data_IF_003520118469
#
_entry.id   IF_003520118469
#
_cell.length_a   1.000
_cell.length_b   1.000
_cell.length_c   1.000
_cell.angle_alpha   90.00
_cell.angle_beta   90.00
_cell.angle_gamma   90.00
#
_symmetry.space_group_name_H-M   'P 1'
#
loop_
_entity.id
_entity.type
_entity.pdbx_description
1 polymer ?
#
# COMPACT_ATOMS: atom_id res chain seq x y z
N UNK A 1 4.79 -44.08 -18.70
CA UNK A 1 5.53 -42.97 -18.25
C UNK A 1 4.08 -41.87 -18.29
N UNK A 2 3.21 -42.24 -16.69
CA UNK A 2 2.27 -41.36 -16.32
C UNK A 2 2.97 -39.54 -16.11
N UNK A 3 1.68 -38.52 -16.77
CA UNK A 3 2.71 -37.44 -16.65
C UNK A 3 1.97 -36.92 -14.95
N UNK A 4 2.86 -35.73 -14.14
CA UNK A 4 2.84 -35.55 -13.62
C UNK A 4 2.00 -34.59 -13.32
N UNK A 5 0.64 -34.86 -12.46
CA UNK A 5 -0.89 -33.57 -12.30
C UNK A 5 0.16 -32.22 -12.29
N UNK A 6 -0.40 -31.29 -13.13
CA UNK A 6 0.05 -29.65 -12.58
C UNK A 6 -0.31 -29.36 -11.46
N UNK A 7 0.01 -29.14 -10.48
CA UNK A 7 -0.17 -28.17 -8.90
C UNK A 7 -1.13 -27.38 -9.35
N UNK A 8 -2.73 -27.20 -8.95
CA UNK A 8 -3.37 -26.21 -9.32
C UNK A 8 -2.96 -25.11 -8.22
N UNK A 9 -3.00 -23.83 -8.76
CA UNK A 9 -2.37 -22.62 -8.38
C UNK A 9 -3.22 -21.93 -6.97
N UNK A 10 -3.90 -22.94 -6.33
CA UNK A 10 -4.55 -22.34 -5.05
C UNK A 10 -3.27 -22.08 -3.89
N UNK A 11 -2.92 -21.41 -3.35
CA UNK A 11 -2.35 -21.53 -2.07
C UNK A 11 -2.73 -21.70 -1.14
N UNK A 12 -1.95 -23.14 -0.94
CA UNK A 12 -2.05 -24.48 0.65
C UNK A 12 -0.94 -24.53 1.12
N UNK A 13 -1.11 -24.94 2.49
CA UNK A 13 -0.10 -25.22 2.74
C UNK A 13 0.23 -26.67 2.39
N UNK A 14 1.44 -27.51 2.24
CA UNK A 14 1.46 -28.62 2.13
C UNK A 14 0.69 -29.66 3.21
N UNK A 15 0.20 -30.96 2.20
CA UNK A 15 -0.64 -31.56 2.78
C UNK A 15 -0.03 -32.51 4.49
N UNK A 16 0.98 -32.42 4.31
CA UNK A 16 1.70 -32.65 5.65
C UNK A 16 1.77 -31.95 6.93
N UNK A 17 1.68 -31.14 6.76
CA UNK A 17 1.25 -29.59 7.93
C UNK A 17 -0.12 -29.29 8.36
N UNK A 18 -0.13 -29.64 9.45
CA UNK A 18 -1.61 -29.01 10.00
C UNK A 18 -1.73 -28.08 10.69
N UNK A 19 -2.49 -27.03 9.82
CA UNK A 19 -2.77 -25.36 10.12
C UNK A 19 -3.57 -25.03 11.15
N UNK A 20 -3.27 -24.66 12.53
CA UNK A 20 -4.32 -23.62 13.00
C UNK A 20 -3.90 -21.95 13.18
N UNK A 21 -4.98 -21.15 13.70
CA UNK A 21 -4.94 -19.63 13.36
C UNK A 21 -3.83 -19.84 14.28
N UNK A 22 -3.28 -20.39 15.64
CA UNK A 22 -2.24 -19.67 16.37
C UNK A 22 -1.15 -20.97 16.63
N UNK A 23 -0.82 -22.00 15.69
CA UNK A 23 0.17 -23.16 15.72
C UNK A 23 0.20 -23.68 14.19
N UNK A 24 1.69 -24.20 14.15
CA UNK A 24 2.00 -24.92 13.17
C UNK A 24 1.91 -26.47 13.41
N UNK A 25 1.77 -27.40 13.25
CA UNK A 25 1.93 -28.58 13.20
C UNK A 25 2.46 -29.34 12.67
N UNK A 26 3.82 -29.58 12.58
CA UNK A 26 4.89 -30.59 12.13
C UNK A 26 5.30 -31.50 12.38
N UNK A 27 5.53 -32.71 11.13
CA UNK A 27 5.63 -34.15 11.99
C UNK A 27 7.26 -34.09 12.73
N UNK A 28 7.34 -35.01 13.62
CA UNK A 28 8.41 -35.37 14.48
C UNK A 28 10.18 -35.48 13.64
N UNK A 29 9.47 -36.00 12.27
CA UNK A 29 10.78 -36.18 11.90
C UNK A 29 10.99 -35.65 9.97
N UNK A 30 11.12 -34.81 9.41
CA UNK A 30 11.20 -34.18 8.09
C UNK A 30 12.69 -33.89 8.12
N UNK A 31 12.68 -33.91 6.70
CA UNK A 31 13.73 -33.12 5.78
C UNK A 31 13.83 -31.94 6.09
N UNK A 32 15.42 -31.30 6.13
CA UNK A 32 15.73 -30.20 5.56
C UNK A 32 15.15 -29.46 4.33
N UNK A 33 14.87 -29.70 3.53
CA UNK A 33 14.66 -29.54 2.41
C UNK A 33 13.01 -29.45 2.28
N UNK A 34 11.83 -30.37 3.12
CA UNK A 34 10.37 -30.08 3.24
C UNK A 34 10.14 -29.43 4.32
N UNK A 35 10.96 -28.98 5.33
CA UNK A 35 10.84 -27.86 6.32
C UNK A 35 11.14 -26.24 5.62
N UNK A 36 11.90 -26.39 4.79
CA UNK A 36 12.37 -24.95 3.98
C UNK A 36 10.89 -24.61 2.89
N UNK A 37 10.52 -25.49 2.04
CA UNK A 37 9.05 -25.54 1.25
C UNK A 37 8.52 -25.14 2.23
N UNK A 38 8.05 -25.95 3.29
CA UNK A 38 6.64 -25.33 4.02
C UNK A 38 6.65 -23.82 4.45
N UNK A 39 8.26 -23.40 5.11
CA UNK A 39 8.78 -21.62 5.08
C UNK A 39 8.49 -21.23 3.90
N UNK A 40 8.87 -21.37 2.82
CA UNK A 40 8.56 -20.53 1.50
C UNK A 40 7.00 -20.37 1.15
N UNK A 41 6.77 -21.46 1.47
CA UNK A 41 4.54 -21.54 1.07
C UNK A 41 4.22 -20.54 2.31
N UNK A 42 4.58 -20.74 3.68
CA UNK A 42 4.02 -19.58 4.50
C UNK A 42 4.24 -18.23 4.27
N UNK A 43 5.84 -18.22 3.89
CA UNK A 43 5.79 -16.33 3.35
C UNK A 43 5.50 -16.11 2.27
N UNK A 44 5.17 -17.44 1.04
CA UNK A 44 4.39 -16.88 -0.29
C UNK A 44 3.38 -16.11 -0.08
N UNK A 45 2.42 -17.24 1.40
CA UNK A 45 0.68 -17.05 1.74
C UNK A 45 0.88 -15.40 2.61
N UNK A 46 1.70 -15.44 3.29
CA UNK A 46 1.68 -14.05 3.84
C UNK A 46 2.13 -12.87 2.72
N UNK A 47 3.16 -12.66 2.15
CA UNK A 47 2.92 -11.42 1.10
C UNK A 47 1.97 -11.58 0.32
N UNK A 48 1.25 -12.61 -0.59
CA UNK A 48 -0.11 -12.78 -1.27
C UNK A 48 -1.17 -12.30 -0.63
N UNK A 49 -1.21 -12.62 0.98
CA UNK A 49 -2.15 -12.09 1.64
C UNK A 49 -2.47 -10.54 1.56
N UNK A 50 -1.78 -9.97 1.69
CA UNK A 50 -1.24 -7.83 1.30
C UNK A 50 -2.18 -8.15 0.23
N UNK A 51 -1.95 -8.47 -0.79
CA UNK A 51 -2.36 -8.12 -2.26
C UNK A 51 -3.96 -8.34 -2.38
N UNK A 52 -3.94 -9.34 -1.65
CA UNK A 52 -5.65 -9.97 -1.51
C UNK A 52 -6.74 -9.04 -0.67
N UNK A 53 -5.95 -8.44 0.98
CA UNK A 53 -6.62 -7.55 1.80
C UNK A 53 -6.72 -6.43 0.51
N UNK A 54 -5.31 -5.64 -0.08
CA UNK A 54 -5.52 -4.56 -0.95
C UNK A 54 -7.18 -4.72 -2.17
N UNK A 55 -6.81 -6.01 -2.81
CA UNK A 55 -8.09 -6.45 -3.65
C UNK A 55 -9.42 -6.21 -3.02
N UNK A 56 -9.65 -6.98 -1.85
CA UNK A 56 -10.66 -7.15 -1.02
C UNK A 56 -11.22 -5.62 -0.57
N UNK A 57 -10.45 -4.32 -0.38
CA UNK A 57 -10.46 -3.16 -0.20
C UNK A 57 -11.24 -2.34 -0.78
N UNK A 58 -10.52 -2.74 -2.20
CA UNK A 58 -11.04 -1.89 -3.57
C UNK A 58 -12.27 -2.64 -3.98
N UNK A 59 -12.63 -3.66 -3.82
CA UNK A 59 -14.10 -3.98 -4.57
C UNK A 59 -14.77 -3.88 -4.07
N UNK A 60 -14.56 -3.47 -2.44
CA UNK A 60 -15.55 -2.45 -1.70
C UNK A 60 -15.90 -1.30 -1.83
N UNK A 61 -15.22 -0.58 -2.91
CA UNK A 61 -15.48 0.86 -2.87
C UNK A 61 -16.79 1.00 -3.60
N UNK A 62 -17.25 0.55 -4.26
CA UNK A 62 -18.46 1.39 -4.95
C UNK A 62 -19.73 0.62 -4.07
N UNK A 63 -19.43 -0.29 -3.20
CA UNK A 63 -20.19 -1.34 -2.85
C UNK A 63 -20.93 -0.77 -1.17
N UNK A 64 -19.97 -0.79 -1.04
CA UNK A 64 -19.86 0.06 0.47
C UNK A 64 -19.56 1.29 1.37
N UNK A 65 -20.18 2.07 1.72
CA UNK A 65 -19.39 3.26 1.94
C UNK A 65 -18.65 3.11 2.93
N UNK A 66 -18.74 2.53 4.11
CA UNK A 66 -18.32 1.88 5.79
C UNK A 66 -17.35 0.82 5.10
N UNK A 67 -16.64 0.64 3.91
CA UNK A 67 -15.60 -0.27 4.18
C UNK A 67 -14.64 -0.34 4.87
N UNK A 68 -14.33 0.72 5.20
CA UNK A 68 -12.93 0.71 6.14
C UNK A 68 -13.05 0.68 7.23
N UNK A 69 -14.47 0.96 7.71
CA UNK A 69 -14.68 1.00 9.29
C UNK A 69 -14.72 -0.69 9.25
N UNK A 70 -15.67 -1.22 8.66
CA UNK A 70 -15.85 -3.04 8.47
C UNK A 70 -14.40 -3.98 8.43
N UNK A 71 -13.56 -3.11 7.45
CA UNK A 71 -12.63 -3.76 7.45
C UNK A 71 -11.25 -4.13 8.46
N UNK A 72 -11.54 -2.72 8.98
CA UNK A 72 -11.30 -2.76 10.14
C UNK A 72 -11.95 -3.51 11.29
N UNK A 73 -12.74 -4.06 11.90
CA UNK A 73 -13.54 -4.49 12.59
C UNK A 73 -13.38 -6.29 11.99
N UNK A 74 -13.62 -6.31 10.75
CA UNK A 74 -12.66 -7.85 10.52
C UNK A 74 -11.55 -8.41 10.51
N UNK A 75 -10.63 -7.48 10.09
CA UNK A 75 -8.97 -7.86 10.02
C UNK A 75 -8.26 -7.79 11.43
N UNK A 76 -9.15 -6.51 11.89
CA UNK A 76 -7.64 -6.24 13.69
C UNK A 76 -6.78 -5.34 12.27
N UNK A 77 -6.72 -5.05 11.69
CA UNK A 77 -5.75 -4.01 10.82
C UNK A 77 -6.45 -2.30 10.78
N UNK A 78 -5.20 -2.02 11.31
CA UNK A 78 -5.32 -0.66 11.47
C UNK A 78 -5.75 0.57 9.94
N UNK A 79 -6.61 1.28 10.04
CA UNK A 79 -7.21 2.07 8.74
C UNK A 79 -5.73 2.63 7.93
N UNK A 80 -4.38 3.22 8.21
CA UNK A 80 -3.64 3.36 7.49
C UNK A 80 -2.65 2.05 6.50
N UNK A 81 -2.74 0.84 7.05
CA UNK A 81 -2.00 -0.62 6.39
C UNK A 81 -3.09 -0.92 5.24
N UNK A 82 -4.21 -1.09 6.07
CA UNK A 82 -5.83 -1.03 4.87
C UNK A 82 -5.80 -0.26 3.48
N UNK A 83 -5.34 0.99 3.97
CA UNK A 83 -5.24 2.15 2.72
C UNK A 83 -4.03 1.57 2.13
N UNK A 84 -2.87 1.67 2.47
CA UNK A 84 -1.95 1.19 1.90
C UNK A 84 -1.87 0.17 1.03
N UNK A 85 -2.48 -0.65 1.02
CA UNK A 85 -2.90 -1.91 0.33
C UNK A 85 -3.96 -2.11 -0.82
N UNK A 86 -4.68 -0.82 -0.18
CA UNK A 86 -6.32 -0.55 -1.18
C UNK A 86 -5.38 0.33 -2.43
N UNK A 87 -4.24 1.46 -1.65
CA UNK A 87 -3.78 2.17 -2.71
C UNK A 87 -2.97 1.22 -3.73
N UNK A 88 -2.17 0.62 -3.39
CA UNK A 88 -0.94 -0.07 -4.11
C UNK A 88 -1.55 -0.96 -5.28
N UNK A 89 -2.96 -1.85 -4.54
CA UNK A 89 -3.91 -2.92 -5.55
C UNK A 89 -4.59 -2.09 -6.27
N UNK A 90 -4.96 -0.62 -6.33
CA UNK A 90 -4.89 -0.17 -7.44
C UNK A 90 -4.52 0.54 -8.49
N UNK A 91 -3.14 0.77 -7.81
CA UNK A 91 -2.27 1.17 -8.90
C UNK A 91 -1.79 0.16 -9.53
N UNK A 92 -1.35 -1.04 -9.08
CA UNK A 92 -0.66 -2.22 -10.22
C UNK A 92 -1.90 -2.99 -10.02
N UNK A 93 -2.77 -3.29 -11.56
CA UNK A 93 -3.79 -3.95 -11.66
C UNK A 93 -2.91 -5.37 -11.98
N UNK A 94 -3.90 -6.77 -11.49
CA UNK A 94 -3.20 -8.09 -11.73
C UNK A 94 -2.47 -8.22 -12.69
N UNK A 95 -2.23 -7.56 -13.86
CA UNK A 95 -1.23 -8.07 -15.39
C UNK A 95 -0.09 -7.26 -14.91
N UNK A 96 0.11 -6.01 -14.16
CA UNK A 96 1.28 -5.10 -13.79
C UNK A 96 2.16 -5.52 -12.25
N UNK A 97 1.34 -6.32 -11.83
CA UNK A 97 1.67 -7.25 -10.63
C UNK A 97 3.08 -8.18 -11.13
N UNK A 98 4.36 -8.51 -10.21
CA UNK A 98 5.47 -9.16 -10.74
C UNK A 98 5.42 -10.56 -9.66
N UNK A 99 5.14 -11.69 -9.65
CA UNK A 99 4.95 -12.66 -8.90
C UNK A 99 6.03 -12.95 -7.70
N UNK A 100 7.26 -12.28 -8.16
CA UNK A 100 8.56 -12.33 -7.58
C UNK A 100 8.59 -11.11 -6.58
N UNK A 101 7.97 -10.49 -6.98
CA UNK A 101 8.54 -8.86 -5.81
C UNK A 101 6.56 -8.86 -5.09
N UNK A 102 7.20 -8.58 -3.81
CA UNK A 102 6.40 -8.48 -2.35
C UNK A 102 5.31 -7.23 -2.84
N UNK A 103 4.40 -6.46 -2.42
CA UNK A 103 3.74 -5.84 -2.71
C UNK A 103 3.78 -4.34 -2.10
N UNK A 104 4.93 -4.66 -1.20
CA UNK A 104 5.97 -3.88 -0.28
C UNK A 104 6.92 -2.86 -1.48
N UNK A 105 7.21 -3.55 -2.34
CA UNK A 105 8.22 -3.42 -3.23
C UNK A 105 7.46 -2.32 -4.84
N UNK A 106 6.20 -3.05 -4.69
CA UNK A 106 5.29 -2.22 -5.41
C UNK A 106 4.91 -0.69 -5.10
N UNK A 107 4.61 -0.25 -3.36
CA UNK A 107 4.28 0.35 -2.90
C UNK A 107 5.99 1.77 -2.56
N UNK A 108 6.91 1.28 -2.79
CA UNK A 108 8.03 2.10 -3.26
C UNK A 108 7.71 2.86 -3.91
N UNK A 109 7.58 2.31 -5.59
CA UNK A 109 7.36 2.72 -6.60
C UNK A 109 5.84 3.48 -6.82
N UNK A 110 4.94 3.38 -6.24
CA UNK A 110 3.61 3.31 -6.51
C UNK A 110 3.66 4.79 -6.93
N UNK A 111 4.11 5.87 -5.84
CA UNK A 111 3.83 7.24 -6.51
C UNK A 111 4.57 7.71 -7.96
N UNK A 112 5.33 6.99 -8.51
CA UNK A 112 5.76 7.22 -9.81
C UNK A 112 5.47 7.19 -11.08
N UNK A 113 5.54 7.95 -12.33
CA UNK A 113 4.67 7.84 -13.65
C UNK A 113 4.97 6.04 -13.99
N UNK A 114 3.66 5.75 -14.78
CA UNK A 114 3.60 3.85 -14.62
C UNK A 114 4.75 3.75 -15.57
N UNK A 115 5.49 4.56 -16.42
CA UNK A 115 7.01 4.18 -17.01
C UNK A 115 8.11 3.95 -16.01
N UNK A 116 7.95 4.67 -15.12
CA UNK A 116 9.34 4.80 -14.22
C UNK A 116 9.07 3.29 -13.46
N UNK A 117 7.68 3.32 -12.55
CA UNK A 117 7.21 2.06 -12.32
C UNK A 117 8.00 0.80 -12.91
N UNK A 118 7.80 0.67 -13.92
CA UNK A 118 8.14 -0.65 -14.65
C UNK A 118 9.37 -0.85 -14.50
N UNK A 119 9.96 0.48 -14.99
CA UNK A 119 11.66 0.26 -15.14
C UNK A 119 12.33 -0.09 -13.66
N UNK A 120 11.46 0.12 -12.41
CA UNK A 120 12.48 -0.13 -11.52
C UNK A 120 11.94 -1.14 -11.17
N UNK A 121 10.87 -1.81 -11.02
CA UNK A 121 9.92 -3.09 -10.87
C UNK A 121 10.72 -4.23 -11.70
N UNK A 122 11.29 -3.91 -13.05
CA UNK A 122 11.60 -4.95 -13.66
C UNK A 122 13.41 -5.00 -13.14
N UNK A 123 14.26 -3.84 -12.86
CA UNK A 123 15.68 -3.88 -12.29
C UNK A 123 15.36 -4.62 -10.98
N UNK A 124 14.16 -4.61 -9.87
CA UNK A 124 14.18 -5.26 -8.62
C UNK A 124 14.09 -6.49 -8.86
N UNK A 125 12.90 -6.76 -9.74
CA UNK A 125 12.84 -8.53 -9.75
C UNK A 125 14.12 -9.01 -11.09
N UNK A 126 15.24 -8.39 -11.85
CA UNK A 126 16.29 -9.24 -12.29
C UNK A 126 17.28 -8.91 -11.53
N UNK A 127 17.39 -7.96 -10.43
CA UNK A 127 19.06 -7.96 -9.93
C UNK A 127 18.72 -8.45 -8.20
N UNK A 128 17.48 -9.43 -8.16
CA UNK A 128 16.93 -9.66 -6.69
C UNK A 128 16.73 -8.73 -5.50
N UNK A 129 16.60 -7.26 -6.06
CA UNK A 129 16.84 -6.70 -5.13
C UNK A 129 15.94 -6.63 -3.70
N UNK A 130 16.53 -6.34 -2.52
CA UNK A 130 15.10 -6.40 -1.50
C UNK A 130 14.62 -5.01 -1.63
N UNK A 131 13.45 -4.50 -1.08
CA UNK A 131 12.41 -3.54 -0.84
C UNK A 131 13.28 -2.58 -0.51
N UNK A 132 14.42 -2.54 0.52
CA UNK A 132 15.27 -1.36 0.77
C UNK A 132 16.09 -1.17 -0.15
N UNK A 133 17.02 -2.15 -0.67
CA UNK A 133 17.55 -1.50 -1.80
C UNK A 133 16.92 -1.35 -3.28
N UNK A 134 15.67 -1.36 -3.46
CA UNK A 134 15.07 -0.80 -4.11
C UNK A 134 14.67 0.78 -3.76
N UNK A 135 14.71 1.13 -2.87
CA UNK A 135 13.99 2.28 -2.39
C UNK A 135 16.09 3.17 -2.07
N UNK A 136 16.65 2.69 -1.74
CA UNK A 136 18.13 3.11 -1.97
C UNK A 136 18.55 3.74 -3.26
N UNK A 137 18.35 2.91 -4.27
CA UNK A 137 18.70 3.07 -5.05
C UNK A 137 17.73 4.07 -5.85
N UNK A 138 16.18 4.20 -5.79
CA UNK A 138 15.42 5.60 -5.80
C UNK A 138 15.98 6.44 -4.92
N UNK A 139 16.48 6.92 -4.07
CA UNK A 139 16.85 7.73 -3.70
C UNK A 139 18.23 8.54 -4.21
N UNK A 140 18.86 7.48 -4.61
CA UNK A 140 20.28 7.90 -4.99
C UNK A 140 20.09 8.49 -6.53
N UNK A 141 19.15 8.48 -7.24
CA UNK A 141 18.81 8.82 -8.48
C UNK A 141 17.86 10.18 -8.31
N UNK A 142 17.11 10.10 -7.41
CA UNK A 142 16.52 11.75 -7.04
C UNK A 142 17.51 12.84 -6.45
N UNK A 143 18.27 12.32 -5.53
CA UNK A 143 19.26 12.93 -5.09
C UNK A 143 20.08 13.52 -7.06
N UNK A 144 20.85 12.78 -7.46
CA UNK A 144 21.30 13.02 -9.04
C UNK A 144 20.66 14.12 -9.68
N UNK A 145 18.94 13.98 -9.38
CA UNK A 145 18.30 14.38 -10.28
C UNK A 145 18.17 15.71 -10.28
N UNK A 146 18.23 16.13 -8.46
CA UNK A 146 17.80 17.54 -7.84
C UNK A 146 18.73 18.31 -8.14
N UNK A 147 20.15 17.57 -8.06
CA UNK A 147 21.75 18.75 -8.49
C UNK A 147 21.75 19.10 -9.71
N UNK A 148 21.13 18.45 -10.71
CA UNK A 148 20.87 18.86 -12.26
C UNK A 148 19.82 19.39 -12.68
N UNK A 149 18.70 19.50 -12.34
CA UNK A 149 17.79 19.89 -12.28
C UNK A 149 16.24 19.99 -11.16
N UNK A 150 16.23 21.63 -10.73
CA UNK A 150 15.50 22.06 -9.85
C UNK A 150 14.80 22.61 -10.34
N UNK A 151 13.45 22.34 -10.46
CA UNK A 151 11.75 22.66 -10.34
C UNK A 151 11.67 22.61 -8.50
N UNK A 152 11.62 23.69 -7.86
CA UNK A 152 11.50 23.66 -6.45
C UNK A 152 9.77 23.18 -6.19
N UNK A 153 9.53 21.49 -5.95
CA UNK A 153 8.51 20.95 -5.18
C UNK A 153 8.47 21.24 -4.16
N UNK A 154 7.63 22.38 -3.09
CA UNK A 154 7.64 22.32 -1.68
C UNK A 154 6.53 21.50 -1.35
N UNK A 155 7.32 20.85 0.21
CA UNK A 155 6.86 19.31 0.61
C UNK A 155 6.37 20.87 2.04
N UNK A 156 5.19 20.90 2.16
CA UNK A 156 4.12 21.17 3.07
C UNK A 156 3.62 19.93 4.06
N UNK A 157 4.09 20.41 5.15
CA UNK A 157 4.26 19.13 6.19
C UNK A 157 3.05 20.00 7.09
N UNK A 158 2.11 19.86 7.69
CA UNK A 158 1.26 19.84 8.42
C UNK A 158 0.56 19.42 9.89
N UNK A 159 1.23 19.90 10.88
CA UNK A 159 0.52 18.88 11.98
C UNK A 159 -0.70 18.94 12.40
N UNK A 160 -1.37 17.83 12.69
CA UNK A 160 -2.97 17.14 12.41
C UNK A 160 -2.48 16.55 14.04
N UNK A 161 -3.87 17.05 14.89
CA UNK A 161 -4.20 16.25 15.64
C UNK A 161 -4.99 15.50 15.48
N UNK A 162 -5.61 14.01 16.36
CA UNK A 162 -6.38 13.22 16.09
C UNK A 162 -7.59 13.19 15.63
N UNK A 163 -7.88 14.32 16.10
CA UNK A 163 -9.10 14.57 15.72
C UNK A 163 -9.59 15.69 14.38
N UNK A 164 -8.81 16.35 14.35
CA UNK A 164 -8.90 17.18 12.59
C UNK A 164 -8.20 16.03 11.96
N UNK A 165 -7.56 15.24 12.02
CA UNK A 165 -6.62 14.40 11.03
C UNK A 165 -8.38 13.13 10.34
N UNK A 166 -8.86 12.79 11.58
CA UNK A 166 -10.39 12.31 11.76
C UNK A 166 -11.85 12.36 11.14
N UNK A 167 -11.62 14.00 11.22
CA UNK A 167 -12.40 14.95 10.69
C UNK A 167 -12.39 15.11 9.30
N UNK A 168 -10.88 15.46 8.83
CA UNK A 168 -10.50 15.58 7.16
C UNK A 168 -10.60 14.29 6.25
N UNK A 169 -10.28 13.22 7.26
CA UNK A 169 -10.85 11.89 6.30
C UNK A 169 -12.01 11.70 6.30
N UNK A 170 -12.98 11.40 7.20
CA UNK A 170 -14.41 11.89 7.11
C UNK A 170 -14.55 12.44 5.75
N UNK A 171 -14.12 13.46 5.77
CA UNK A 171 -14.68 14.89 4.98
C UNK A 171 -13.85 14.20 3.53
N UNK A 172 -12.91 13.40 3.31
CA UNK A 172 -12.50 13.16 1.65
C UNK A 172 -12.83 11.68 1.61
N UNK A 173 -13.63 10.98 2.86
CA UNK A 173 -14.67 10.00 2.47
C UNK A 173 -15.83 10.12 1.62
N UNK A 174 -16.41 11.33 2.54
CA UNK A 174 -17.67 11.61 2.03
C UNK A 174 -17.64 12.19 0.37
N UNK A 175 -16.68 12.48 0.15
CA UNK A 175 -16.40 13.37 -1.22
C UNK A 175 -15.63 11.50 -2.54
N UNK A 176 -15.47 10.91 -1.60
CA UNK A 176 -14.85 8.88 -2.23
C UNK A 176 -13.70 9.71 -2.91
N UNK A 177 -13.23 10.32 -2.38
CA UNK A 177 -11.38 11.28 -2.33
C UNK A 177 -9.97 10.49 -1.42
N UNK A 178 -8.71 10.51 -1.68
CA UNK A 178 -7.72 10.10 -0.76
C UNK A 178 -7.77 11.69 0.25
N UNK A 179 -7.46 11.60 1.30
CA UNK A 179 -6.93 13.31 2.08
C UNK A 179 -6.19 13.60 1.55
N UNK A 180 -5.15 13.37 0.89
CA UNK A 180 -4.34 14.26 0.17
C UNK A 180 -4.98 15.29 -1.09
N UNK A 181 -6.05 14.37 -1.96
CA UNK A 181 -6.67 15.13 -3.29
C UNK A 181 -7.56 16.22 -2.84
N UNK A 182 -8.14 15.08 -1.59
CA UNK A 182 -9.24 16.04 -1.27
C UNK A 182 -9.23 17.13 -0.67
N UNK A 183 -7.57 17.15 0.58
CA UNK A 183 -6.99 18.71 1.02
C UNK A 183 -6.00 19.64 -0.41
N UNK A 184 -5.84 18.93 -1.24
CA UNK A 184 -5.37 19.92 -2.58
C UNK A 184 -6.34 20.70 -3.29
N UNK A 185 -7.59 19.57 -3.64
CA UNK A 185 -8.79 20.47 -4.10
C UNK A 185 -9.55 21.27 -3.33
N UNK A 186 -9.76 21.38 -2.27
CA UNK A 186 -9.84 21.69 -1.10
C UNK A 186 -9.61 22.97 -1.32
N UNK A 187 -8.37 23.58 -0.93
CA UNK A 187 -7.07 24.28 -0.61
C UNK A 187 -7.08 25.28 -2.23
N UNK A 188 -6.96 24.25 -3.08
CA UNK A 188 -7.10 25.22 -4.79
C UNK A 188 -8.92 26.01 -4.81
N UNK A 189 -9.31 24.82 -4.49
CA UNK A 189 -11.24 26.15 -4.84
C UNK A 189 -11.28 26.95 -4.38
N UNK A 190 -10.67 27.02 -2.52
CA UNK A 190 -10.52 27.82 -1.70
C UNK A 190 -9.95 29.15 -2.02
N UNK A 191 -8.92 28.81 -2.96
CA UNK A 191 -8.13 29.90 -3.29
C UNK A 191 -8.58 30.52 -4.84
N UNK A 192 -9.57 29.69 -5.59
CA UNK A 192 -10.32 30.48 -6.29
C UNK A 192 -11.33 30.96 -5.63
N UNK A 193 -12.05 30.52 -5.34
CA UNK A 193 -13.50 31.34 -4.53
C UNK A 193 -13.04 32.50 -3.52
N UNK A 194 -13.74 33.86 -4.64
CA UNK A 194 -13.20 34.97 -3.34
C UNK A 194 -14.94 35.07 -2.94
N UNK A 195 -14.34 34.90 -1.66
CA UNK A 195 -14.78 35.10 -0.33
C UNK A 195 -14.22 36.09 0.52
N UNK A 196 -14.67 37.08 0.72
CA UNK A 196 -14.07 38.42 1.60
C UNK A 196 -13.31 38.16 2.89
N UNK A 197 -12.39 38.76 3.02
CA UNK A 197 -11.70 39.52 4.34
C UNK A 197 -12.74 39.83 4.94
N UNK A 198 -13.05 39.21 5.88
CA UNK A 198 -13.98 39.60 7.51
C UNK A 198 -13.04 39.15 8.45
N UNK A 199 -11.71 38.88 8.62
CA UNK A 199 -11.69 39.05 9.69
C UNK A 199 -11.73 39.91 11.27
N UNK A 200 -12.45 39.40 12.02
CA UNK A 200 -13.02 40.49 13.00
C UNK A 200 -11.72 41.06 13.93
N UNK A 201 -11.75 42.64 13.98
CA UNK A 201 -10.80 43.23 14.57
C UNK A 201 -11.07 42.89 16.11
N UNK A 202 -10.50 42.30 16.60
CA UNK A 202 -10.27 42.49 18.33
C UNK A 202 -10.35 43.87 18.65
N UNK A 203 -10.53 44.78 19.76
CA UNK A 203 -10.74 45.67 20.23
C UNK A 203 -8.97 45.88 20.80
N UNK A 204 -8.77 47.19 20.99
CA UNK A 204 -7.35 48.32 21.43
C UNK A 204 -7.56 47.80 23.23
N UNK A 205 -7.13 47.43 24.06
CA UNK A 205 -7.03 47.81 25.28
C UNK A 205 -6.55 48.81 25.64
N UNK A 206 -7.00 49.90 26.21
CA UNK A 206 -6.72 50.84 27.22
C UNK A 206 -6.62 50.71 28.37
#
# INVERSE_FOLDING_TARGET
MTPKPRRNSRLSLDDKALTKRASLSLPTVMTLESWKDIGREIALISDASTWWLGDWVVYGQDRYPDRYRKAIEETSLDYQTLRNYAWVARKFPVSRRREKLSLQHHAEVAALQEDEQDVWLNRAESKGWSRSELRRNLRAIRADREETTSPSILKLSINLDADQRRRWERAADRSNRSLDAWITETLDDAARSPRASSFPRLPAAS
#
